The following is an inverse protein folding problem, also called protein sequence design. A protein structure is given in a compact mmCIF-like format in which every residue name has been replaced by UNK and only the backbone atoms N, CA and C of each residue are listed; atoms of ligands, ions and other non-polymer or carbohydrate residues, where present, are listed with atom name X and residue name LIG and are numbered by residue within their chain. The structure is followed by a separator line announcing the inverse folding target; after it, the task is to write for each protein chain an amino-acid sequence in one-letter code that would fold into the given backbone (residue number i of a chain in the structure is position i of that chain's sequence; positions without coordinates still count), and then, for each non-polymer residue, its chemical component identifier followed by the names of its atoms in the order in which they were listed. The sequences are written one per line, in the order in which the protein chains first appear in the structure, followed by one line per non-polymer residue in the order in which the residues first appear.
data_IF_206700432872
#
_entry.id   IF_206700432872
#
_cell.length_a   1.000
_cell.length_b   1.000
_cell.length_c   1.000
_cell.angle_alpha   90.00
_cell.angle_beta   90.00
_cell.angle_gamma   90.00
#
_symmetry.space_group_name_H-M   'P 1'
#
loop_
_entity.id
_entity.type
_entity.pdbx_description
1 polymer ?
#
# COMPACT_ATOMS: atom_id res chain seq x y z
N UNK A 1 19.09 -60.65 13.06
CA UNK A 1 18.68 -61.10 14.63
C UNK A 1 18.90 -58.71 15.11
N UNK A 2 17.32 -58.56 15.28
CA UNK A 2 16.58 -58.13 16.83
C UNK A 2 17.47 -57.10 16.85
N UNK A 3 16.69 -56.23 16.83
CA UNK A 3 15.14 -55.56 18.04
C UNK A 3 14.81 -53.97 17.13
N UNK A 4 13.53 -53.89 16.68
CA UNK A 4 12.80 -52.71 17.05
C UNK A 4 13.03 -51.93 18.07
N UNK A 5 12.41 -51.28 17.94
CA UNK A 5 11.97 -49.89 18.93
C UNK A 5 11.33 -48.93 18.47
N UNK A 6 9.75 -49.19 18.66
CA UNK A 6 8.62 -48.48 18.38
C UNK A 6 9.03 -47.46 19.36
N UNK A 7 8.86 -46.47 19.38
CA UNK A 7 8.16 -44.80 20.50
C UNK A 7 7.36 -43.96 20.14
N UNK A 8 5.99 -44.45 19.91
CA UNK A 8 4.72 -43.75 19.39
C UNK A 8 4.37 -42.75 21.46
N UNK A 9 4.83 -41.28 21.07
CA UNK A 9 3.97 -40.76 22.54
C UNK A 9 2.83 -39.79 21.61
N UNK A 10 1.99 -40.37 22.08
CA UNK A 10 0.90 -39.56 21.53
C UNK A 10 0.30 -38.54 22.86
N UNK A 11 0.40 -37.77 22.77
CA UNK A 11 -0.25 -36.57 23.80
C UNK A 11 -0.70 -35.29 23.05
N UNK A 12 -2.12 -36.44 23.33
CA UNK A 12 -3.79 -35.62 23.87
C UNK A 12 -3.53 -34.55 24.94
N UNK A 13 -3.83 -33.05 24.40
CA UNK A 13 -4.25 -32.28 25.34
C UNK A 13 -5.53 -31.59 24.68
N UNK A 14 -6.52 -32.20 25.69
CA UNK A 14 -7.88 -31.71 25.47
C UNK A 14 -7.84 -30.65 26.77
N UNK A 15 -8.40 -29.33 26.35
CA UNK A 15 -8.84 -28.24 27.45
C UNK A 15 -9.49 -26.97 26.68
N UNK A 16 -10.78 -26.79 26.14
CA UNK A 16 -11.62 -26.59 27.36
C UNK A 16 -11.13 -25.36 27.86
N UNK A 17 -11.30 -23.76 27.42
CA UNK A 17 -12.86 -23.26 28.06
C UNK A 17 -13.22 -22.23 27.33
N UNK A 18 -14.44 -22.20 26.45
CA UNK A 18 -15.31 -20.86 26.80
C UNK A 18 -15.42 -20.11 27.89
N UNK A 19 -15.05 -18.79 27.98
CA UNK A 19 -16.20 -17.74 28.35
C UNK A 19 -16.32 -16.21 27.93
N UNK A 20 -17.66 -16.39 27.00
CA UNK A 20 -18.51 -15.10 26.31
C UNK A 20 -18.05 -13.78 27.68
N UNK A 21 -17.64 -12.96 27.53
CA UNK A 21 -18.33 -11.35 27.89
C UNK A 21 -19.17 -10.79 26.76
N UNK A 22 -20.70 -10.84 26.77
CA UNK A 22 -21.19 -10.39 25.98
C UNK A 22 -21.64 -8.96 27.23
N UNK A 23 -21.36 -7.54 26.71
CA UNK A 23 -21.40 -6.86 27.56
C UNK A 23 -21.94 -5.34 26.76
N UNK A 24 -23.65 -5.73 27.13
CA UNK A 24 -24.78 -4.90 26.44
C UNK A 24 -24.99 -3.76 27.36
N UNK A 25 -24.15 -2.44 26.67
CA UNK A 25 -24.33 -1.38 27.74
C UNK A 25 -25.63 -0.89 26.41
N UNK A 26 -26.91 -0.79 27.34
CA UNK A 26 -27.68 0.09 26.54
C UNK A 26 -27.39 1.62 27.47
N UNK A 27 -27.24 2.42 26.96
CA UNK A 27 -27.12 3.79 27.34
C UNK A 27 -28.48 4.78 26.56
N UNK A 28 -29.27 4.65 27.68
CA UNK A 28 -30.77 5.45 27.18
C UNK A 28 -30.76 6.44 26.70
N UNK A 29 -31.36 6.85 25.65
CA UNK A 29 -31.94 8.51 25.23
C UNK A 29 -31.98 9.76 26.14
N UNK A 30 -31.60 10.66 25.98
CA UNK A 30 -32.14 12.21 26.92
C UNK A 30 -32.31 12.69 25.15
N UNK A 31 -32.83 13.62 24.90
CA UNK A 31 -33.30 14.67 23.88
C UNK A 31 -33.49 15.57 25.25
N UNK A 32 -33.30 16.71 25.03
CA UNK A 32 -34.23 17.91 25.31
C UNK A 32 -34.37 18.49 23.92
N UNK A 33 -35.99 18.88 24.42
CA UNK A 33 -36.74 19.64 23.82
C UNK A 33 -36.52 21.03 24.36
N UNK A 34 -36.02 22.45 23.38
CA UNK A 34 -36.48 23.66 23.76
C UNK A 34 -36.51 24.62 22.60
N UNK A 35 -38.15 24.53 22.65
CA UNK A 35 -38.44 25.83 21.84
C UNK A 35 -38.01 26.82 21.47
N UNK A 36 -38.17 27.02 20.06
CA UNK A 36 -38.89 28.48 19.65
C UNK A 36 -38.05 29.67 20.22
N UNK A 37 -37.43 30.74 19.68
CA UNK A 37 -38.19 32.26 19.41
C UNK A 37 -37.95 32.58 18.08
N UNK A 38 -38.22 32.95 17.30
CA UNK A 38 -38.27 33.78 16.62
C UNK A 38 -37.72 35.03 16.43
N UNK A 39 -36.87 35.27 15.95
CA UNK A 39 -36.71 36.91 15.75
C UNK A 39 -35.91 37.21 13.84
N UNK A 40 -36.66 38.19 13.66
CA UNK A 40 -36.86 38.54 12.28
C UNK A 40 -35.65 39.52 12.22
N UNK A 41 -34.63 39.20 11.12
CA UNK A 41 -33.44 40.32 10.56
C UNK A 41 -33.68 39.76 8.84
N UNK A 42 -34.30 41.43 9.22
CA UNK A 42 -34.37 41.92 7.43
C UNK A 42 -33.24 41.83 6.26
N UNK A 43 -33.24 41.29 5.38
CA UNK A 43 -32.36 41.05 4.09
C UNK A 43 -32.53 42.26 3.68
N UNK A 44 -30.96 43.04 4.25
CA UNK A 44 -30.32 44.19 3.28
C UNK A 44 -29.72 43.13 1.57
N UNK A 45 -30.58 43.64 0.59
CA UNK A 45 -29.89 43.70 -0.55
C UNK A 45 -28.60 45.08 -1.25
N UNK A 46 -27.81 44.21 -0.54
CA UNK A 46 -26.44 45.10 -1.11
C UNK A 46 -26.17 44.50 -2.43
N UNK A 47 -25.52 45.60 -3.72
CA UNK A 47 -25.46 44.95 -4.75
C UNK A 47 -23.56 45.29 -5.11
N UNK A 48 -23.26 44.26 -5.16
CA UNK A 48 -21.77 45.12 -6.06
C UNK A 48 -20.86 44.13 -5.06
N UNK A 49 -19.93 43.07 -5.20
CA UNK A 49 -18.42 42.62 -5.32
C UNK A 49 -18.36 41.54 -6.58
N UNK A 50 -18.23 41.53 -7.63
CA UNK A 50 -17.84 40.36 -8.52
C UNK A 50 -16.61 39.70 -7.59
N UNK A 51 -16.45 38.74 -6.95
CA UNK A 51 -15.70 38.26 -6.36
C UNK A 51 -15.15 36.96 -7.83
N UNK A 52 -14.08 37.44 -8.29
CA UNK A 52 -13.50 36.25 -9.31
C UNK A 52 -13.54 34.88 -8.50
N UNK A 53 -13.62 33.61 -8.90
CA UNK A 53 -13.32 32.51 -8.58
C UNK A 53 -12.18 32.18 -7.98
N UNK A 54 -11.83 31.93 -6.71
CA UNK A 54 -10.29 31.09 -6.30
C UNK A 54 -9.93 30.69 -7.68
N UNK A 55 -8.44 31.39 -7.63
CA UNK A 55 -7.26 30.59 -8.78
C UNK A 55 -7.24 29.19 -8.45
N UNK A 56 -7.42 28.67 -9.52
CA UNK A 56 -7.71 27.10 -9.74
C UNK A 56 -6.62 26.76 -9.72
N UNK A 57 -6.17 26.18 -8.46
CA UNK A 57 -4.42 25.52 -8.52
C UNK A 57 -4.50 24.19 -9.47
N UNK A 58 -4.89 24.57 -10.21
CA UNK A 58 -4.56 23.22 -11.42
C UNK A 58 -3.44 23.46 -11.53
N UNK A 59 -2.31 23.13 -10.58
CA UNK A 59 -0.90 22.65 -10.96
C UNK A 59 -0.22 21.56 -9.28
N UNK A 60 -0.74 20.40 -9.58
CA UNK A 60 -0.43 19.26 -9.01
C UNK A 60 -1.27 18.39 -9.52
N UNK A 61 -1.56 18.28 -10.86
CA UNK A 61 -1.51 16.93 -11.65
C UNK A 61 -0.20 16.07 -10.74
N UNK A 62 -1.17 15.07 -9.94
CA UNK A 62 -0.15 14.18 -9.66
C UNK A 62 0.90 13.84 -10.03
N UNK A 63 2.20 13.65 -10.30
CA UNK A 63 3.40 13.31 -10.76
C UNK A 63 3.05 11.47 -10.89
N UNK A 64 1.79 10.94 -10.17
CA UNK A 64 1.81 9.36 -10.03
C UNK A 64 0.51 9.43 -10.94
N UNK A 65 0.23 8.28 -12.14
CA UNK A 65 -1.24 7.71 -12.29
C UNK A 65 -1.78 6.81 -11.51
N UNK A 66 -1.32 6.16 -10.45
CA UNK A 66 -2.47 5.57 -9.58
C UNK A 66 -1.56 5.85 -8.30
N UNK A 67 -2.38 5.12 -7.39
CA UNK A 67 -1.89 4.89 -5.67
C UNK A 67 -3.10 4.22 -4.94
N UNK A 68 -2.06 2.89 -3.86
CA UNK A 68 -3.51 2.60 -3.17
C UNK A 68 -2.87 1.75 -1.79
N UNK A 69 -3.35 1.00 -1.12
CA UNK A 69 -3.14 0.46 0.23
C UNK A 69 -1.82 -0.65 -0.29
N UNK A 70 -0.88 -1.28 0.31
CA UNK A 70 0.34 -2.14 -0.53
C UNK A 70 0.10 -3.39 0.87
N UNK A 71 -1.08 -4.49 0.46
CA UNK A 71 -1.53 -5.25 1.39
C UNK A 71 -0.96 -6.52 1.49
N UNK A 72 0.55 -6.59 0.46
CA UNK A 72 1.00 -7.61 0.16
C UNK A 72 1.93 -7.69 -0.18
N UNK A 73 3.40 -8.13 0.09
CA UNK A 73 4.74 -7.89 -0.55
C UNK A 73 4.87 -9.21 -1.29
N UNK A 74 5.05 -9.98 -2.48
CA UNK A 74 4.88 -11.31 -2.86
C UNK A 74 6.74 -11.52 -2.53
N UNK A 75 7.70 -10.50 -3.35
CA UNK A 75 8.89 -10.90 -3.03
C UNK A 75 9.55 -9.14 -2.94
N UNK A 76 10.88 -9.56 -2.95
CA UNK A 76 11.88 -8.16 -3.27
C UNK A 76 11.18 -7.10 -4.31
N UNK A 77 10.86 -7.58 -5.30
CA UNK A 77 10.53 -6.45 -6.70
C UNK A 77 8.95 -7.02 -7.39
N UNK A 78 8.25 -7.32 -6.19
CA UNK A 78 6.86 -7.83 -6.84
C UNK A 78 6.08 -6.82 -5.37
N UNK A 79 4.63 -6.51 -5.50
CA UNK A 79 3.64 -6.13 -4.72
C UNK A 79 2.45 -6.22 -4.99
N UNK A 80 1.43 -6.25 -4.51
CA UNK A 80 -0.12 -6.00 -4.44
C UNK A 80 -0.48 -5.04 -3.68
N UNK A 81 -1.31 -4.18 -4.63
CA UNK A 81 -1.62 -3.04 -3.84
C UNK A 81 -3.25 -3.00 -4.33
N UNK A 82 -3.91 -2.34 -3.61
CA UNK A 82 -5.45 -2.42 -3.33
C UNK A 82 -6.19 -1.45 -5.06
N UNK A 83 -6.98 -2.07 -5.04
CA UNK A 83 -7.36 -1.19 -6.35
C UNK A 83 -6.52 -1.02 -7.53
N UNK A 84 -5.15 -1.64 -7.60
CA UNK A 84 -4.77 -1.42 -8.69
C UNK A 84 -4.14 -2.88 -9.27
N UNK A 85 -4.23 -3.81 -7.80
CA UNK A 85 -3.49 -4.94 -8.64
C UNK A 85 -1.99 -5.61 -8.33
N UNK A 86 -0.98 -6.25 -8.61
CA UNK A 86 -0.04 -6.40 -9.17
C UNK A 86 0.70 -5.56 -9.78
N UNK A 87 1.93 -5.30 -9.32
CA UNK A 87 2.83 -4.40 -9.18
C UNK A 87 4.43 -5.19 -9.35
N UNK A 88 5.26 -5.39 -10.96
CA UNK A 88 6.19 -5.48 -10.53
C UNK A 88 7.22 -4.19 -10.75
N UNK A 89 7.90 -3.73 -9.58
CA UNK A 89 9.16 -3.17 -9.96
C UNK A 89 9.96 -2.89 -11.30
N UNK A 90 9.75 -2.02 -12.02
CA UNK A 90 10.29 -1.96 -12.77
C UNK A 90 12.19 -1.55 -12.82
N UNK A 91 12.75 -1.75 -13.78
CA UNK A 91 14.54 -1.69 -13.73
C UNK A 91 15.02 -2.56 -12.58
N UNK A 92 14.66 -3.37 -11.96
CA UNK A 92 15.38 -4.06 -10.74
C UNK A 92 15.06 -5.56 -10.66
N UNK A 93 15.90 -6.34 -10.48
CA UNK A 93 15.17 -7.57 -10.39
C UNK A 93 16.41 -8.03 -9.09
N UNK A 94 15.54 -8.72 -8.11
CA UNK A 94 15.90 -9.04 -6.59
C UNK A 94 16.06 -10.56 -6.82
N UNK A 95 17.35 -11.33 -5.57
CA UNK A 95 17.04 -12.60 -5.81
C UNK A 95 16.05 -13.63 -5.82
N UNK A 96 15.57 -14.56 -6.04
CA UNK A 96 14.61 -15.58 -6.30
C UNK A 96 14.59 -15.90 -5.14
N UNK A 97 13.27 -16.37 -4.41
CA UNK A 97 12.94 -17.55 -3.66
C UNK A 97 14.35 -18.77 -3.66
N UNK A 98 15.28 -18.78 -2.42
CA UNK A 98 16.22 -19.40 -2.15
C UNK A 98 17.59 -18.99 -2.62
N UNK A 99 17.59 -18.40 -3.02
CA UNK A 99 18.57 -17.51 -3.44
C UNK A 99 19.56 -16.85 -1.90
N UNK A 100 20.96 -16.74 -1.91
CA UNK A 100 21.06 -15.56 -1.14
C UNK A 100 20.43 -14.39 -1.43
N UNK A 101 20.47 -13.09 -0.26
CA UNK A 101 19.63 -12.24 -0.82
C UNK A 101 18.14 -12.15 -0.36
N UNK A 102 17.53 -13.44 -0.78
CA UNK A 102 16.23 -12.99 -0.57
C UNK A 102 15.22 -12.08 -0.32
N UNK A 103 15.65 -13.43 1.43
CA UNK A 103 14.80 -12.81 2.41
C UNK A 103 14.96 -11.06 2.71
N UNK A 104 16.65 -10.81 2.62
CA UNK A 104 17.28 -9.45 2.87
C UNK A 104 16.22 -8.08 1.93
N UNK A 105 16.37 -8.47 0.87
CA UNK A 105 15.27 -8.02 -0.49
C UNK A 105 13.52 -7.76 -0.20
N UNK A 106 13.20 -8.65 0.42
CA UNK A 106 11.71 -9.33 1.08
C UNK A 106 11.64 -8.29 2.02
N UNK A 107 12.35 -8.52 2.87
CA UNK A 107 11.57 -7.95 4.27
C UNK A 107 11.92 -6.35 4.25
N UNK A 108 12.84 -5.59 3.61
CA UNK A 108 13.22 -4.24 2.93
C UNK A 108 12.36 -3.96 2.29
N UNK A 109 11.24 -4.36 1.40
CA UNK A 109 9.87 -3.73 1.20
C UNK A 109 9.08 -3.76 1.98
N UNK A 110 8.85 -5.40 2.73
CA UNK A 110 8.10 -5.49 3.76
C UNK A 110 7.74 -3.91 4.22
N UNK A 111 8.95 -3.92 4.82
CA UNK A 111 9.20 -3.01 6.01
C UNK A 111 8.85 -1.37 5.66
N UNK A 112 9.21 -0.99 4.35
CA UNK A 112 8.81 0.23 3.31
C UNK A 112 7.49 0.36 3.08
N UNK A 113 6.70 -0.30 2.44
CA UNK A 113 5.60 -0.37 1.74
C UNK A 113 4.39 -1.42 2.69
N UNK A 114 4.95 -2.18 3.24
CA UNK A 114 3.52 -3.05 3.42
C UNK A 114 2.60 -2.34 4.43
N UNK A 115 1.29 -1.98 4.55
CA UNK A 115 0.80 -1.75 5.34
C UNK A 115 0.23 0.16 5.27
N UNK A 116 1.06 0.46 3.89
CA UNK A 116 1.41 1.81 3.84
C UNK A 116 0.92 1.99 2.66
N UNK A 117 0.42 3.43 2.13
CA UNK A 117 -0.11 4.01 0.45
C UNK A 117 1.18 4.03 -0.09
N UNK A 118 1.24 3.22 -1.18
CA UNK A 118 1.98 3.73 -2.12
C UNK A 118 1.51 4.58 -3.65
N UNK A 119 2.74 5.00 -4.51
CA UNK A 119 2.00 5.68 -5.13
C UNK A 119 3.13 5.36 -6.63
N UNK A 120 2.34 5.27 -7.96
CA UNK A 120 2.86 4.66 -8.95
C UNK A 120 3.22 5.39 -10.12
N UNK A 121 4.14 5.69 -10.27
CA UNK A 121 4.73 5.81 -11.53
C UNK A 121 4.88 4.56 -12.60
N UNK A 122 3.33 4.66 -13.67
CA UNK A 122 3.46 3.28 -14.47
C UNK A 122 3.88 3.71 -15.63
N UNK A 123 5.04 3.10 -16.54
CA UNK A 123 5.57 2.67 -17.86
C UNK A 123 4.87 2.90 -18.55
N UNK A 124 4.84 3.71 -19.11
CA UNK A 124 4.15 4.61 -20.02
C UNK A 124 4.37 3.98 -22.00
N UNK A 125 5.66 3.49 -21.61
CA UNK A 125 6.33 2.92 -22.84
C UNK A 125 5.77 0.93 -22.93
N UNK A 126 5.30 0.54 -21.56
CA UNK A 126 5.00 -0.62 -21.31
C UNK A 126 4.48 -0.78 -20.13
N UNK A 127 2.76 -0.88 -20.53
CA UNK A 127 2.38 -1.14 -18.56
C UNK A 127 2.45 -2.30 -18.48
N UNK A 128 2.48 -3.24 -18.87
CA UNK A 128 2.18 -4.59 -18.35
C UNK A 128 3.42 -5.78 -18.65
N UNK A 129 3.67 -6.55 -17.45
CA UNK A 129 4.76 -7.59 -18.22
C UNK A 129 3.70 -8.69 -18.98
N UNK A 130 4.74 -9.88 -19.52
CA UNK A 130 4.24 -10.91 -20.11
C UNK A 130 3.16 -11.86 -19.16
N UNK A 131 3.48 -11.94 -17.64
CA UNK A 131 2.51 -12.34 -16.63
C UNK A 131 1.25 -11.52 -16.12
N UNK A 132 0.95 -10.00 -17.11
CA UNK A 132 -0.15 -9.21 -16.65
C UNK A 132 0.01 -8.74 -15.34
N UNK A 133 1.31 -8.42 -14.54
CA UNK A 133 1.73 -7.36 -13.73
C UNK A 133 1.90 -6.25 -14.42
N UNK A 134 1.59 -5.04 -13.82
CA UNK A 134 1.30 -3.82 -14.14
C UNK A 134 3.31 -3.47 -14.09
N UNK A 135 3.54 -2.72 -14.82
CA UNK A 135 5.19 -2.42 -14.36
C UNK A 135 5.02 -1.09 -14.26
N UNK A 136 5.78 -0.49 -12.95
CA UNK A 136 5.81 0.82 -12.55
C UNK A 136 7.35 0.89 -11.29
N UNK A 137 7.08 2.54 -11.37
CA UNK A 137 8.33 2.84 -10.44
C UNK A 137 7.21 2.80 -8.86
N UNK A 138 7.68 2.78 -8.10
CA UNK A 138 6.72 2.53 -6.84
C UNK A 138 7.40 3.50 -6.16
N UNK A 139 6.76 4.62 -5.61
CA UNK A 139 7.23 5.89 -4.30
C UNK A 139 6.14 5.61 -3.14
N UNK A 140 7.12 5.61 -2.21
CA UNK A 140 7.03 5.26 -1.11
C UNK A 140 7.15 6.91 0.64
N UNK A 141 6.48 7.65 1.13
CA UNK A 141 6.87 8.58 1.67
C UNK A 141 7.89 9.28 0.85
N UNK A 142 7.66 9.86 -0.52
CA UNK A 142 8.65 10.54 -1.81
C UNK A 142 9.74 9.48 -1.97
N UNK A 143 9.81 8.75 -1.32
CA UNK A 143 11.22 7.76 -2.10
C UNK A 143 10.70 6.72 -3.09
N UNK A 144 11.80 7.00 -4.08
CA UNK A 144 12.00 5.95 -5.03
C UNK A 144 12.34 4.45 -4.36
N UNK A 145 11.53 4.11 -4.42
CA UNK A 145 11.64 2.01 -3.88
C UNK A 145 12.90 1.77 -4.56
N UNK A 146 12.52 1.66 -6.01
CA UNK A 146 13.01 0.85 -6.88
C UNK A 146 14.70 1.20 -6.90
N UNK A 147 14.94 2.40 -6.70
CA UNK A 147 16.21 3.03 -6.23
C UNK A 147 16.75 2.90 -5.26
N UNK A 148 16.33 2.85 -4.12
CA UNK A 148 16.90 2.31 -3.04
C UNK A 148 16.60 0.91 -3.12
N UNK A 149 16.41 0.10 -3.53
CA UNK A 149 16.91 -1.42 -3.37
C UNK A 149 18.01 -1.37 -4.65
N UNK A 150 18.66 -0.48 -5.60
CA UNK A 150 19.59 -0.78 -6.36
C UNK A 150 21.08 -0.17 -5.32
N UNK A 151 20.53 0.95 -4.57
CA UNK A 151 21.74 1.77 -3.77
C UNK A 151 21.94 0.77 -2.85
N UNK A 152 21.37 -0.18 -1.73
CA UNK A 152 21.41 -0.95 -0.91
C UNK A 152 21.71 -1.92 -1.00
N UNK A 153 21.48 -2.43 -2.50
CA UNK A 153 22.91 -3.56 -3.10
C UNK A 153 21.52 -5.11 -3.17
N UNK A 154 20.37 -4.90 -2.92
CA UNK A 154 19.02 -6.13 -2.97
C UNK A 154 18.54 -5.88 -3.79
N UNK A 155 18.90 -5.53 -5.06
CA UNK A 155 18.52 -5.77 -6.48
C UNK A 155 19.67 -5.46 -7.31
N UNK A 156 19.17 -5.92 -8.89
CA UNK A 156 20.65 -5.73 -10.06
C UNK A 156 19.62 -5.10 -11.08
N UNK A 157 20.78 -4.05 -11.50
CA UNK A 157 19.88 -3.38 -12.53
C UNK A 157 19.27 -4.39 -13.30
N UNK A 158 17.78 -4.36 -14.04
CA UNK A 158 17.36 -5.25 -14.89
C UNK A 158 16.44 -4.43 -15.98
N UNK A 159 16.86 -3.97 -17.01
CA UNK A 159 16.67 -2.81 -17.99
C UNK A 159 16.02 -3.67 -18.71
N UNK A 160 15.12 -3.56 -19.70
CA UNK A 160 14.00 -4.32 -20.57
C UNK A 160 13.36 -3.25 -21.41
N UNK A 161 13.62 -3.08 -22.33
CA UNK A 161 13.30 -2.47 -23.18
C UNK A 161 11.85 -2.72 -24.08
N UNK A 162 10.45 -1.67 -24.47
CA UNK A 162 10.79 -0.20 -24.39
C UNK A 162 10.33 -0.14 -22.77
N UNK A 163 10.84 0.66 -22.24
CA UNK A 163 10.49 1.69 -20.44
C UNK A 163 11.43 3.10 -20.91
N UNK A 164 10.37 3.93 -20.33
CA UNK A 164 10.46 5.37 -20.51
C UNK A 164 11.45 5.36 -18.89
N UNK A 165 11.68 4.41 -18.32
CA UNK A 165 12.84 4.51 -17.12
C UNK A 165 14.16 4.35 -17.58
N UNK A 166 15.47 4.63 -17.32
CA UNK A 166 16.02 4.61 -17.09
C UNK A 166 17.49 4.21 -15.72
N UNK A 167 17.25 2.35 -15.40
CA UNK A 167 17.73 2.76 -14.01
C UNK A 167 19.22 2.84 -13.69
N UNK A 168 19.86 2.79 -14.73
CA UNK A 168 21.50 3.41 -14.26
C UNK A 168 21.37 4.88 -14.05
N UNK A 169 20.45 5.44 -13.93
CA UNK A 169 20.44 6.69 -13.33
C UNK A 169 20.14 6.93 -12.35
N UNK A 170 19.24 5.70 -11.82
CA UNK A 170 19.30 6.04 -10.25
C UNK A 170 20.24 5.41 -9.31
N UNK A 171 21.19 5.02 -9.74
CA UNK A 171 22.72 4.77 -9.01
C UNK A 171 24.10 5.61 -8.51
#
# INVERSE_FOLDING_TARGET
MVSKKDNTTLATVTGLCCIGILILVVIGSLLPDSTDTGDNITFNVDKGNETSPPPNNTSNQSAYEASGYCYHVVDGDTIDVEGVGRIRLVGVNTPERGQPGYWEAKDFVEKMCLGKTVYLDIDDAKNYDKYGRILAVVYVDDMNLNAELLRRGYAEIMYIPPSEFDPYTWT
#
